data_IF_657351410078
#
_entry.id   IF_657351410078
#
_cell.length_a   1.000
_cell.length_b   1.000
_cell.length_c   1.000
_cell.angle_alpha   90.00
_cell.angle_beta   90.00
_cell.angle_gamma   90.00
#
_symmetry.space_group_name_H-M   'P 1'
#
loop_
_entity.id
_entity.type
_entity.pdbx_description
1 polymer ?
#
# COMPACT_ATOMS: atom_id res chain seq x y z
N UNK A 1 -40.62 25.51 45.57
CA UNK A 1 -38.80 25.22 45.43
C UNK A 1 -38.25 23.80 45.46
N UNK A 2 -39.52 23.01 44.19
CA UNK A 2 -39.09 21.38 44.01
C UNK A 2 -39.04 21.56 42.61
N UNK A 3 -38.76 22.24 41.60
CA UNK A 3 -38.61 22.26 39.90
C UNK A 3 -37.05 22.34 40.02
N UNK A 4 -36.52 22.25 40.72
CA UNK A 4 -34.81 22.11 40.26
C UNK A 4 -34.22 20.58 39.90
N UNK A 5 -34.99 19.75 41.38
CA UNK A 5 -33.94 18.82 41.19
C UNK A 5 -34.68 17.18 40.20
N UNK A 6 -35.79 17.88 39.57
CA UNK A 6 -35.97 16.82 38.61
C UNK A 6 -35.38 17.18 37.30
N UNK A 7 -35.37 18.80 36.85
CA UNK A 7 -34.54 19.01 35.61
C UNK A 7 -32.94 18.70 35.70
N UNK A 8 -32.28 18.00 36.99
CA UNK A 8 -30.87 17.47 37.45
C UNK A 8 -30.79 16.47 37.01
N UNK A 9 -31.78 15.44 37.45
CA UNK A 9 -31.72 13.98 37.48
C UNK A 9 -32.39 13.86 35.68
N UNK A 10 -32.94 14.20 35.28
CA UNK A 10 -33.15 14.42 33.73
C UNK A 10 -31.59 14.58 32.66
N UNK A 11 -31.30 15.38 33.36
CA UNK A 11 -29.89 15.75 32.58
C UNK A 11 -28.78 14.68 32.72
N UNK A 12 -28.81 14.49 34.18
CA UNK A 12 -27.55 13.78 34.53
C UNK A 12 -27.85 12.10 34.00
N UNK A 13 -29.14 12.15 33.44
CA UNK A 13 -29.65 10.81 32.76
C UNK A 13 -29.17 10.63 31.44
N UNK A 14 -29.34 11.76 31.02
CA UNK A 14 -28.90 12.02 29.10
C UNK A 14 -27.81 12.11 29.38
N UNK A 15 -26.79 12.72 29.92
CA UNK A 15 -25.16 12.71 30.29
C UNK A 15 -24.94 11.33 30.26
N UNK A 16 -25.22 10.57 30.96
CA UNK A 16 -24.54 9.22 31.18
C UNK A 16 -25.35 8.70 29.94
N UNK A 17 -26.12 8.49 29.22
CA UNK A 17 -26.56 7.69 28.38
C UNK A 17 -26.12 7.88 26.92
N UNK A 18 -25.83 9.54 26.64
CA UNK A 18 -24.82 9.73 25.74
C UNK A 18 -22.75 9.20 26.17
N UNK A 19 -22.85 8.98 27.28
CA UNK A 19 -21.90 8.96 27.73
C UNK A 19 -20.96 7.02 27.63
N UNK A 20 -22.56 6.68 28.04
CA UNK A 20 -22.25 4.94 27.54
C UNK A 20 -22.32 4.63 25.98
N UNK A 21 -23.28 5.84 25.49
CA UNK A 21 -22.91 5.55 23.49
C UNK A 21 -21.55 5.65 23.11
N UNK A 22 -20.78 6.45 23.82
CA UNK A 22 -19.49 6.68 23.47
C UNK A 22 -18.67 5.83 23.19
N UNK A 23 -19.06 5.08 24.78
CA UNK A 23 -18.10 4.15 25.61
C UNK A 23 -18.20 2.75 24.56
N UNK A 24 -19.73 2.47 23.99
CA UNK A 24 -19.77 1.09 23.56
C UNK A 24 -19.15 1.54 21.97
N UNK A 25 -19.64 2.21 20.96
CA UNK A 25 -18.88 2.45 19.72
C UNK A 25 -17.35 2.55 20.03
N UNK A 26 -16.64 3.37 20.93
CA UNK A 26 -15.13 2.70 20.93
C UNK A 26 -15.13 1.76 21.30
N UNK A 27 -15.75 0.83 22.12
CA UNK A 27 -16.02 -0.75 22.30
C UNK A 27 -15.50 -1.76 21.17
N UNK A 28 -17.04 -1.58 20.24
CA UNK A 28 -16.98 -1.89 18.61
C UNK A 28 -16.11 -1.50 18.23
N UNK A 29 -15.39 -0.58 17.94
CA UNK A 29 -14.62 0.02 16.72
C UNK A 29 -13.17 -0.91 17.28
N UNK A 30 -12.81 -0.97 18.99
CA UNK A 30 -11.46 -1.73 19.20
C UNK A 30 -11.63 -2.71 18.68
N UNK A 31 -12.99 -3.66 18.69
CA UNK A 31 -12.81 -5.03 18.87
C UNK A 31 -13.02 -5.29 16.90
N UNK A 32 -13.00 -4.34 16.05
CA UNK A 32 -13.21 -4.44 15.06
C UNK A 32 -11.49 -4.48 14.23
N UNK A 33 -11.12 -3.84 14.89
CA UNK A 33 -9.66 -3.50 15.02
C UNK A 33 -8.62 -4.76 15.15
N UNK A 34 -9.18 -5.02 16.37
CA UNK A 34 -8.66 -6.41 17.24
C UNK A 34 -8.97 -7.98 16.03
N UNK A 35 -10.11 -7.46 15.75
CA UNK A 35 -10.19 -9.39 14.57
C UNK A 35 -9.90 -8.95 13.34
N UNK A 36 -9.84 -7.49 12.64
CA UNK A 36 -8.88 -7.69 11.64
C UNK A 36 -7.14 -7.78 11.79
N UNK A 37 -6.24 -6.93 12.83
CA UNK A 37 -5.22 -7.42 13.29
C UNK A 37 -4.93 -8.89 13.64
N UNK A 38 -5.71 -9.63 14.33
CA UNK A 38 -5.93 -11.37 14.38
C UNK A 38 -5.64 -11.57 12.68
N UNK A 39 -7.06 -11.72 12.58
CA UNK A 39 -7.22 -12.27 10.89
C UNK A 39 -5.70 -11.70 10.02
N UNK A 40 -5.35 -10.83 10.52
CA UNK A 40 -3.80 -10.30 9.28
C UNK A 40 -3.15 -9.78 9.43
N UNK A 41 -2.25 -11.09 10.63
CA UNK A 41 -1.25 -11.95 11.69
C UNK A 41 -0.25 -10.69 11.78
N UNK A 42 -0.65 -9.12 12.01
CA UNK A 42 0.41 -8.55 12.47
C UNK A 42 0.41 -8.38 14.14
N UNK A 43 1.85 -8.80 14.70
CA UNK A 43 2.18 -9.31 16.35
C UNK A 43 1.23 -8.11 16.92
N UNK A 44 0.74 -8.80 17.66
CA UNK A 44 -0.18 -8.45 19.22
C UNK A 44 0.46 -8.14 20.17
N UNK A 45 0.59 -6.82 20.42
CA UNK A 45 1.20 -6.46 21.66
C UNK A 45 0.33 -6.67 22.61
N UNK A 46 0.69 -7.32 23.38
CA UNK A 46 -1.18 -7.69 24.41
C UNK A 46 -0.82 -7.09 25.80
N UNK A 47 0.25 -6.28 26.08
CA UNK A 47 0.52 -5.83 27.55
C UNK A 47 0.09 -4.06 27.74
N UNK A 48 0.20 -3.34 26.47
CA UNK A 48 -0.45 -2.01 26.30
C UNK A 48 -2.01 -1.69 26.61
N UNK A 49 -2.15 -3.29 25.64
CA UNK A 49 -3.81 -3.01 25.27
C UNK A 49 -4.72 -2.91 26.28
N UNK A 50 -4.53 -3.94 27.18
CA UNK A 50 -4.90 -4.46 28.70
C UNK A 50 -5.20 -3.35 29.73
N UNK A 51 -4.20 -2.34 29.64
CA UNK A 51 -3.81 -1.58 30.47
C UNK A 51 -5.01 -0.33 30.52
N UNK A 52 -4.97 -0.06 29.50
CA UNK A 52 -5.25 1.34 29.02
C UNK A 52 -7.23 0.81 28.70
N UNK A 53 -7.61 -0.35 28.77
CA UNK A 53 -8.64 -0.57 29.25
C UNK A 53 -9.50 -0.85 30.13
N UNK A 54 -8.67 -1.23 31.02
CA UNK A 54 -9.67 -0.87 32.39
C UNK A 54 -10.02 0.45 32.88
N UNK A 55 -9.39 1.74 32.72
CA UNK A 55 -10.74 2.64 32.67
C UNK A 55 -11.80 2.63 32.20
N UNK A 56 -11.99 2.42 31.04
CA UNK A 56 -13.21 2.26 30.43
C UNK A 56 -13.89 1.15 30.34
N UNK A 57 -13.51 0.01 31.48
CA UNK A 57 -14.37 -0.73 31.78
C UNK A 57 -15.24 -0.70 33.01
N UNK A 58 -14.48 0.67 33.47
CA UNK A 58 -14.72 0.36 35.07
C UNK A 58 -16.06 1.50 34.59
N UNK A 59 -15.98 2.99 33.57
CA UNK A 59 -16.64 4.00 33.77
C UNK A 59 -17.47 3.16 33.11
N UNK A 60 -17.94 2.38 32.12
CA UNK A 60 -18.91 1.76 31.21
C UNK A 60 -19.58 0.54 32.89
N UNK A 61 -19.33 0.13 33.43
CA UNK A 61 -20.14 -0.51 34.01
C UNK A 61 -20.44 0.28 35.63
N UNK A 62 -19.98 1.21 35.46
CA UNK A 62 -20.37 2.74 36.17
C UNK A 62 -21.84 3.21 35.26
N UNK A 63 -21.73 3.50 33.82
CA UNK A 63 -22.95 4.28 33.15
C UNK A 63 -23.89 3.27 33.52
N UNK A 64 -23.79 1.77 33.55
CA UNK A 64 -25.15 0.76 33.42
C UNK A 64 -25.07 0.67 34.70
N UNK A 65 -24.58 0.92 35.80
CA UNK A 65 -25.51 0.55 37.10
C UNK A 65 -26.11 2.18 37.57
N UNK A 66 -25.26 3.52 37.20
CA UNK A 66 -26.49 4.20 37.17
C UNK A 66 -27.80 4.39 36.48
N UNK A 67 -27.81 3.90 35.37
CA UNK A 67 -29.21 3.80 34.36
C UNK A 67 -30.04 2.57 35.07
N UNK A 68 -29.36 1.45 35.48
CA UNK A 68 -29.98 0.69 36.11
C UNK A 68 -31.11 1.18 37.43
N UNK A 69 -29.78 2.28 38.53
CA UNK A 69 -30.67 2.80 39.70
C UNK A 69 -31.89 3.43 39.02
N UNK A 70 -32.39 4.06 37.72
CA UNK A 70 -33.02 4.69 37.44
C UNK A 70 -34.46 4.12 36.20
N UNK A 71 -33.95 2.93 36.31
CA UNK A 71 -34.78 1.56 35.75
C UNK A 71 -35.07 2.23 34.40
N UNK A 72 -34.14 3.19 33.84
CA UNK A 72 -34.16 3.71 32.36
C UNK A 72 -33.41 2.62 31.23
N UNK A 73 -34.36 2.66 29.76
CA UNK A 73 -33.44 1.73 29.16
C UNK A 73 -32.63 2.08 28.58
N UNK A 74 -31.42 0.65 28.05
CA UNK A 74 -30.23 1.34 27.73
C UNK A 74 -29.48 1.11 26.41
N UNK A 75 -30.65 1.63 25.56
CA UNK A 75 -30.74 1.59 24.42
C UNK A 75 -31.92 1.64 23.70
N UNK A 76 -31.62 2.94 22.65
CA UNK A 76 -32.87 3.73 21.98
C UNK A 76 -32.56 3.97 20.22
N UNK A 77 -33.34 4.02 19.91
CA UNK A 77 -33.28 4.61 18.63
C UNK A 77 -31.78 5.57 18.20
N UNK A 78 -31.49 6.49 18.72
CA UNK A 78 -30.66 7.21 19.32
C UNK A 78 -29.08 6.80 18.91
N UNK A 79 -29.04 5.51 19.26
CA UNK A 79 -27.53 5.25 19.28
C UNK A 79 -27.13 5.07 17.72
N UNK A 80 -28.40 4.56 16.44
CA UNK A 80 -27.98 4.47 15.49
C UNK A 80 -27.73 5.67 14.45
N UNK A 81 -28.49 6.53 15.44
CA UNK A 81 -27.60 7.69 14.67
C UNK A 81 -26.24 8.59 15.30
N UNK A 82 -25.95 7.92 16.28
CA UNK A 82 -24.87 8.42 16.85
C UNK A 82 -24.14 7.87 16.25
N UNK A 83 -24.31 6.48 15.94
CA UNK A 83 -23.10 5.37 15.01
C UNK A 83 -22.85 5.39 14.25
N UNK A 84 -23.96 5.87 13.17
CA UNK A 84 -23.84 6.68 11.51
C UNK A 84 -22.83 7.98 11.82
N UNK A 85 -23.82 8.68 12.37
CA UNK A 85 -22.67 9.96 13.35
C UNK A 85 -21.03 9.66 13.03
N UNK A 86 -20.68 8.91 14.04
CA UNK A 86 -19.25 8.20 14.29
C UNK A 86 -18.84 7.75 13.07
N UNK A 87 -19.73 7.17 12.25
CA UNK A 87 -18.92 6.14 10.69
C UNK A 87 -18.69 7.76 9.98
N UNK A 88 -19.89 8.33 9.82
CA UNK A 88 -19.59 9.97 8.75
C UNK A 88 -18.00 10.26 9.21
N UNK A 89 -17.79 10.52 10.72
CA UNK A 89 -16.56 11.32 11.03
C UNK A 89 -15.32 10.84 10.43
N UNK A 90 -15.53 9.24 10.83
CA UNK A 90 -14.64 8.33 10.54
C UNK A 90 -14.04 8.28 9.02
N UNK A 91 -15.00 8.78 8.50
CA UNK A 91 -14.61 8.48 6.84
C UNK A 91 -14.29 9.74 6.46
N UNK A 92 -14.82 10.67 6.97
CA UNK A 92 -13.91 12.19 6.67
C UNK A 92 -12.94 12.07 7.33
N UNK A 93 -12.68 11.93 8.10
CA UNK A 93 -10.96 11.49 9.16
C UNK A 93 -10.40 10.58 7.79
N UNK A 94 -10.42 10.02 7.41
CA UNK A 94 -9.87 9.01 6.48
C UNK A 94 -9.82 9.52 5.37
N UNK A 95 -10.70 10.40 4.82
CA UNK A 95 -10.44 11.46 3.08
C UNK A 95 -9.03 12.38 3.62
N UNK A 96 -9.51 13.01 4.61
CA UNK A 96 -8.79 14.23 4.77
C UNK A 96 -7.26 13.91 5.10
N UNK A 97 -7.00 12.72 5.65
CA UNK A 97 -5.67 12.14 6.00
C UNK A 97 -5.48 11.55 4.92
N UNK A 98 -5.36 11.57 3.51
CA UNK A 98 -4.83 11.38 2.51
C UNK A 98 -3.57 12.31 2.54
N UNK A 99 -2.44 12.55 3.48
CA UNK A 99 -0.74 13.12 3.05
C UNK A 99 -0.21 11.82 1.74
N UNK A 100 0.41 12.21 1.18
CA UNK A 100 1.24 11.20 0.14
C UNK A 100 2.02 10.77 1.02
N UNK A 101 1.62 9.26 1.25
CA UNK A 101 2.42 8.17 1.78
C UNK A 101 3.42 8.02 1.15
N UNK A 102 4.59 7.79 1.74
CA UNK A 102 5.93 7.27 1.48
C UNK A 102 6.09 6.57 0.20
N UNK A 103 5.08 5.47 0.09
CA UNK A 103 5.21 4.50 -1.07
C UNK A 103 4.28 5.26 -2.35
N UNK A 104 3.48 5.86 -2.05
CA UNK A 104 3.04 7.23 -3.11
C UNK A 104 3.73 7.82 -3.62
N UNK A 105 4.42 8.80 -2.69
CA UNK A 105 5.35 9.44 -3.63
C UNK A 105 6.26 8.59 -3.84
N UNK A 106 7.35 7.63 -3.81
CA UNK A 106 8.09 7.13 -4.29
C UNK A 106 7.72 6.25 -6.17
N UNK A 107 6.23 6.04 -5.97
CA UNK A 107 5.59 5.37 -7.54
C UNK A 107 5.20 6.83 -8.02
N UNK A 108 5.09 7.68 -7.54
CA UNK A 108 5.23 8.89 -8.44
C UNK A 108 6.38 9.29 -9.20
N UNK A 109 7.51 8.84 -8.41
CA UNK A 109 8.97 9.35 -8.75
C UNK A 109 9.37 8.74 -9.63
N UNK A 110 9.36 7.37 -9.56
CA UNK A 110 9.60 6.24 -10.23
C UNK A 110 9.07 6.66 -11.75
N UNK A 111 7.53 6.47 -11.71
CA UNK A 111 6.50 6.92 -12.68
C UNK A 111 6.83 8.45 -13.53
N UNK A 112 7.23 9.48 -13.42
CA UNK A 112 7.07 10.61 -13.70
C UNK A 112 8.96 10.94 -14.02
N UNK A 113 9.96 10.17 -13.12
CA UNK A 113 11.13 10.33 -13.14
C UNK A 113 12.03 9.45 -14.07
N UNK A 114 10.92 8.66 -14.76
CA UNK A 114 11.57 7.13 -15.18
C UNK A 114 10.52 6.57 -16.41
N UNK A 115 9.58 5.88 -15.90
CA UNK A 115 8.47 5.34 -16.89
C UNK A 115 8.37 6.31 -17.70
N UNK A 116 7.88 7.77 -17.67
CA UNK A 116 7.56 8.61 -18.31
C UNK A 116 8.35 8.80 -19.92
N UNK A 117 9.56 8.92 -19.34
CA UNK A 117 11.09 8.68 -20.11
C UNK A 117 11.35 7.92 -20.85
N UNK A 118 10.83 6.81 -20.63
CA UNK A 118 11.68 5.51 -21.57
C UNK A 118 10.40 4.78 -22.26
N UNK A 119 9.17 4.46 -21.67
CA UNK A 119 8.34 4.23 -22.66
C UNK A 119 7.32 4.55 -23.58
N UNK A 120 6.85 6.06 -23.76
CA UNK A 120 6.81 6.75 -25.00
C UNK A 120 7.56 7.35 -26.15
N UNK A 121 6.78 6.68 -27.14
CA UNK A 121 8.46 8.00 -28.41
C UNK A 121 7.41 8.85 -27.95
N UNK A 122 8.23 10.20 -28.77
CA UNK A 122 8.04 11.47 -28.74
C UNK A 122 8.03 11.73 -30.37
N UNK A 123 7.81 10.79 -31.04
CA UNK A 123 7.64 11.02 -32.60
C UNK A 123 8.91 11.42 -33.13
N UNK A 124 9.48 12.29 -32.68
CA UNK A 124 10.97 12.78 -33.28
C UNK A 124 11.93 12.91 -32.84
N UNK A 125 12.57 12.75 -31.73
CA UNK A 125 14.04 12.81 -31.47
C UNK A 125 14.30 11.58 -30.37
N UNK A 126 12.96 10.80 -29.75
CA UNK A 126 13.27 9.66 -28.99
C UNK A 126 11.99 8.52 -29.48
N UNK A 127 13.38 7.61 -29.76
CA UNK A 127 12.77 5.99 -30.43
C UNK A 127 12.37 5.59 -28.46
N UNK A 128 10.36 5.13 -28.46
CA UNK A 128 9.75 4.68 -28.08
C UNK A 128 10.56 3.02 -27.27
N UNK A 129 9.78 2.51 -26.58
CA UNK A 129 10.54 1.01 -25.99
C UNK A 129 10.30 0.31 -27.05
N UNK A 130 9.14 0.31 -27.62
CA UNK A 130 8.56 -0.78 -28.38
C UNK A 130 9.64 -0.25 -29.65
N UNK A 131 9.96 0.43 -29.93
CA UNK A 131 11.01 0.63 -31.20
C UNK A 131 12.21 0.03 -31.06
N UNK A 132 12.92 0.21 -29.76
CA UNK A 132 13.99 0.27 -29.43
C UNK A 132 13.88 -1.12 -29.08
N UNK A 133 13.12 -2.11 -28.90
CA UNK A 133 13.15 -3.74 -29.09
C UNK A 133 12.92 -3.92 -30.31
N UNK A 134 12.27 -3.36 -31.44
CA UNK A 134 12.44 -3.80 -32.61
C UNK A 134 13.83 -3.47 -33.06
N UNK A 135 14.75 -2.15 -33.09
CA UNK A 135 16.56 -2.31 -33.09
C UNK A 135 17.31 -3.69 -32.51
N UNK A 136 16.82 -3.67 -31.71
CA UNK A 136 17.54 -4.71 -30.32
C UNK A 136 17.26 -6.24 -31.17
N UNK A 137 16.03 -6.43 -31.59
CA UNK A 137 15.90 -7.50 -32.55
C UNK A 137 16.49 -7.48 -33.89
N UNK A 138 16.58 -6.66 -34.86
CA UNK A 138 17.17 -6.83 -35.91
C UNK A 138 18.78 -6.61 -35.87
N UNK A 139 19.26 -6.05 -35.01
CA UNK A 139 20.59 -6.00 -34.96
C UNK A 139 20.98 -7.81 -34.03
N UNK A 140 20.31 -8.08 -33.41
CA UNK A 140 20.88 -9.58 -32.53
C UNK A 140 20.34 -10.60 -33.43
N UNK A 141 19.13 -10.30 -34.21
CA UNK A 141 18.38 -11.39 -34.64
C UNK A 141 17.72 -12.43 -33.82
N UNK A 142 16.92 -11.50 -32.59
CA UNK A 142 15.93 -12.10 -31.91
C UNK A 142 15.02 -11.93 -31.90
N UNK A 143 13.75 -12.67 -31.40
CA UNK A 143 12.25 -11.84 -31.35
C UNK A 143 12.15 -12.09 -29.71
N UNK A 144 11.41 -10.98 -29.51
CA UNK A 144 10.67 -10.72 -28.14
C UNK A 144 9.01 -10.84 -28.27
N UNK A 145 8.72 -12.09 -27.93
CA UNK A 145 7.24 -12.79 -27.87
C UNK A 145 6.39 -11.12 -27.51
N UNK A 146 6.73 -10.92 -26.10
CA UNK A 146 6.13 -9.35 -25.96
C UNK A 146 7.08 -7.82 -26.05
N UNK A 147 6.47 -6.84 -27.01
CA UNK A 147 7.39 -6.19 -26.68
C UNK A 147 7.35 -5.16 -25.57
N UNK A 148 7.15 -5.58 -24.23
CA UNK A 148 6.77 -4.82 -23.18
C UNK A 148 7.77 -4.86 -21.96
N UNK A 149 8.18 -3.87 -21.17
CA UNK A 149 8.66 -3.87 -19.90
C UNK A 149 8.24 -4.49 -18.92
N UNK A 150 8.99 -5.51 -18.59
CA UNK A 150 8.32 -6.27 -17.35
C UNK A 150 8.75 -5.49 -15.87
N UNK A 151 7.86 -5.38 -15.12
CA UNK A 151 8.42 -4.95 -13.67
C UNK A 151 8.41 -5.31 -12.74
N UNK A 152 9.04 -6.15 -12.10
CA UNK A 152 9.62 -7.09 -11.28
C UNK A 152 8.94 -6.61 -9.82
N UNK A 153 7.86 -6.67 -8.83
CA UNK A 153 7.35 -6.30 -7.66
C UNK A 153 7.61 -7.28 -6.82
N UNK A 154 9.01 -7.59 -6.12
CA UNK A 154 8.97 -8.41 -5.08
C UNK A 154 8.11 -8.20 -3.78
N UNK A 155 7.73 -9.22 -2.63
CA UNK A 155 6.77 -9.14 -2.13
C UNK A 155 8.13 -8.58 -0.81
N UNK A 156 9.46 -9.41 -1.02
CA UNK A 156 10.20 -9.00 -0.07
C UNK A 156 11.27 -7.92 -0.16
N UNK A 157 10.72 -6.84 -1.35
CA UNK A 157 11.36 -5.70 -1.36
C UNK A 157 12.72 -5.76 -1.95
N UNK A 158 13.19 -6.90 -1.54
CA UNK A 158 14.52 -7.15 -1.83
C UNK A 158 14.52 -7.58 -3.77
N UNK A 159 15.78 -6.53 -4.13
CA UNK A 159 15.77 -6.75 -5.86
C UNK A 159 17.15 -6.68 -5.92
N UNK A 160 17.82 -8.24 -6.07
CA UNK A 160 18.81 -8.30 -6.72
C UNK A 160 19.82 -7.58 -7.82
N UNK A 161 20.55 -7.36 -7.58
CA UNK A 161 21.63 -6.51 -8.77
C UNK A 161 21.90 -7.45 -9.71
N UNK A 162 21.24 -8.68 -10.47
CA UNK A 162 21.07 -9.57 -11.54
C UNK A 162 19.85 -10.18 -11.25
N UNK A 163 19.11 -10.10 -12.38
CA UNK A 163 17.76 -10.96 -11.94
C UNK A 163 18.07 -12.28 -12.10
N UNK A 164 19.19 -12.49 -12.81
CA UNK A 164 19.70 -14.18 -12.43
C UNK A 164 19.44 -14.67 -11.01
N UNK A 165 19.91 -14.30 -10.11
CA UNK A 165 20.11 -14.29 -8.74
C UNK A 165 18.37 -15.06 -8.06
N UNK A 166 17.50 -14.38 -8.70
CA UNK A 166 16.22 -15.31 -7.96
C UNK A 166 15.98 -16.92 -8.34
N UNK A 167 16.45 -17.08 -9.24
CA UNK A 167 16.62 -18.53 -9.49
C UNK A 167 17.47 -19.61 -9.36
N UNK A 168 18.59 -18.29 -8.62
CA UNK A 168 20.01 -19.62 -9.05
C UNK A 168 19.93 -20.79 -8.05
N UNK A 169 19.19 -21.04 -6.79
CA UNK A 169 19.56 -21.96 -5.81
C UNK A 169 17.95 -22.68 -6.06
N UNK A 170 16.98 -22.62 -7.54
CA UNK A 170 16.38 -23.66 -7.64
C UNK A 170 16.56 -23.90 -9.09
N UNK A 171 16.71 -25.50 -9.54
CA UNK A 171 17.08 -26.22 -10.19
C UNK A 171 15.70 -26.73 -11.11
N UNK A 172 14.37 -26.42 -10.41
CA UNK A 172 13.26 -26.69 -10.96
C UNK A 172 12.82 -25.62 -12.24
N UNK A 173 12.89 -24.50 -11.42
CA UNK A 173 12.81 -23.46 -12.07
C UNK A 173 13.26 -22.67 -13.21
N UNK A 174 12.91 -22.01 -14.62
CA UNK A 174 13.53 -21.52 -16.11
C UNK A 174 14.30 -20.52 -15.18
N UNK A 175 15.67 -21.02 -16.00
CA UNK A 175 17.06 -20.21 -16.21
C UNK A 175 16.92 -18.78 -16.84
N UNK A 176 17.20 -17.77 -15.87
CA UNK A 176 17.39 -16.58 -16.63
C UNK A 176 19.15 -15.87 -17.34
N UNK A 177 18.79 -15.54 -17.81
CA UNK A 177 20.40 -15.52 -18.77
C UNK A 177 20.25 -14.14 -19.25
N UNK A 178 21.18 -13.07 -18.33
CA UNK A 178 21.20 -11.55 -18.50
C UNK A 178 22.20 -11.05 -20.42
N UNK A 179 21.30 -10.99 -21.47
CA UNK A 179 21.36 -10.65 -22.55
C UNK A 179 22.39 -9.26 -22.53
N UNK A 180 22.66 -8.43 -23.74
CA UNK A 180 23.09 -7.48 -23.70
C UNK A 180 21.84 -6.55 -23.85
N UNK A 181 22.54 -5.28 -22.89
CA UNK A 181 21.42 -4.48 -22.99
C UNK A 181 20.69 -3.76 -24.50
N UNK A 182 19.15 -3.08 -23.92
CA UNK A 182 18.85 -2.31 -25.75
C UNK A 182 19.57 -1.17 -25.40
N UNK A 183 19.39 -0.64 -26.66
CA UNK A 183 19.78 0.71 -27.06
C UNK A 183 19.62 1.74 -26.41
N UNK A 184 20.78 2.63 -25.76
CA UNK A 184 20.71 3.56 -24.83
C UNK A 184 19.36 4.82 -25.30
N UNK A 185 18.73 4.94 -24.27
CA UNK A 185 17.99 6.64 -24.56
C UNK A 185 18.58 7.70 -23.70
N UNK A 186 19.14 8.85 -24.63
CA UNK A 186 19.80 9.87 -23.78
C UNK A 186 18.74 10.75 -24.01
N UNK A 187 18.59 11.78 -22.84
CA UNK A 187 17.64 12.90 -22.36
C UNK A 187 18.30 13.90 -21.78
N UNK A 188 17.86 15.11 -21.69
CA UNK A 188 18.02 16.23 -20.72
C UNK A 188 16.96 16.20 -20.25
N UNK A 189 17.31 16.17 -18.95
CA UNK A 189 16.41 16.11 -17.27
C UNK A 189 16.75 16.98 -16.75
N UNK A 190 15.82 17.65 -16.07
CA UNK A 190 16.08 18.37 -14.43
C UNK A 190 17.54 18.82 -14.55
N UNK A 191 18.06 19.45 -15.23
CA UNK A 191 18.94 20.24 -15.78
C UNK A 191 20.37 19.51 -15.82
N UNK A 192 19.95 18.32 -15.85
CA UNK A 192 21.39 17.53 -16.69
C UNK A 192 21.05 17.46 -17.89
N UNK A 193 22.33 17.32 -18.91
CA UNK A 193 22.30 17.12 -20.14
C UNK A 193 22.48 15.38 -20.27
N UNK A 194 22.44 15.51 -21.30
CA UNK A 194 22.60 13.31 -21.91
C UNK A 194 23.13 12.38 -21.16
N UNK A 195 21.51 12.54 -20.27
CA UNK A 195 21.13 11.50 -19.44
C UNK A 195 21.07 10.31 -20.08
N UNK A 196 21.73 8.97 -19.23
CA UNK A 196 21.15 7.96 -20.38
C UNK A 196 20.03 6.73 -19.32
N UNK A 197 19.13 6.35 -20.24
CA UNK A 197 18.28 5.27 -19.79
C UNK A 197 18.90 4.05 -20.40
N UNK A 198 18.91 3.16 -20.16
CA UNK A 198 19.26 1.34 -20.51
C UNK A 198 18.50 0.75 -19.84
N UNK A 199 18.00 0.04 -20.58
CA UNK A 199 17.09 -1.57 -20.51
C UNK A 199 17.47 -2.36 -20.50
N UNK A 200 17.47 -3.82 -19.73
CA UNK A 200 18.27 -5.19 -20.12
C UNK A 200 17.07 -5.91 -20.59
N UNK A 201 17.95 -7.00 -21.69
CA UNK A 201 17.16 -7.45 -22.38
C UNK A 201 17.55 -9.15 -21.26
N UNK A 202 16.89 -10.06 -20.98
CA UNK A 202 16.70 -11.27 -20.58
C UNK A 202 16.17 -12.87 -21.49
N UNK A 203 16.67 -13.36 -21.17
CA UNK A 203 16.34 -14.69 -21.85
C UNK A 203 16.05 -16.08 -20.84
N UNK A 204 15.12 -16.15 -21.20
CA UNK A 204 14.64 -17.47 -20.95
C UNK A 204 14.31 -18.87 -21.13
N UNK A 205 15.78 -19.35 -20.18
CA UNK A 205 15.31 -21.25 -21.45
C UNK A 205 14.27 -22.10 -20.39
N UNK A 206 13.73 -22.74 -21.23
CA UNK A 206 12.87 -23.85 -21.12
C UNK A 206 13.27 -25.45 -21.57
N UNK A 207 12.67 -25.74 -20.33
CA UNK A 207 13.24 -27.45 -20.95
C UNK A 207 12.54 -27.91 -22.05
N UNK A 208 13.42 -28.27 -22.79
CA UNK A 208 12.76 -28.63 -24.20
C UNK A 208 11.71 -27.88 -25.52
N UNK A 209 12.24 -26.54 -24.94
CA UNK A 209 11.31 -25.41 -25.26
C UNK A 209 12.34 -24.06 -26.06
N UNK A 210 12.52 -23.82 -27.15
CA UNK A 210 13.41 -22.77 -27.86
C UNK A 210 13.33 -21.55 -26.51
N UNK A 211 14.28 -20.70 -25.99
CA UNK A 211 14.67 -19.54 -25.24
C UNK A 211 13.39 -19.01 -25.45
N UNK A 212 13.36 -18.10 -24.87
CA UNK A 212 11.96 -17.06 -25.11
C UNK A 212 13.34 -15.45 -24.44
N UNK A 213 13.13 -14.35 -25.44
CA UNK A 213 13.72 -12.90 -25.01
C UNK A 213 12.44 -12.43 -24.35
N UNK A 214 12.48 -11.28 -23.74
CA UNK A 214 11.96 -10.47 -22.40
C UNK A 214 12.63 -9.31 -22.07
N UNK A 215 12.25 -8.09 -21.86
CA UNK A 215 12.64 -7.16 -21.33
C UNK A 215 12.20 -6.73 -19.63
N UNK A 216 13.03 -7.14 -18.91
CA UNK A 216 13.03 -6.49 -17.57
C UNK A 216 13.62 -6.17 -16.67
N UNK A 217 12.83 -5.71 -15.19
CA UNK A 217 13.80 -4.97 -14.32
C UNK A 217 13.16 -4.96 -13.09
N UNK A 218 12.95 -5.01 -11.57
CA UNK A 218 12.96 -4.80 -10.61
C UNK A 218 12.57 -3.24 -10.67
N UNK A 219 11.86 -2.98 -9.97
CA UNK A 219 11.17 -1.63 -9.56
C UNK A 219 12.15 -0.51 -8.55
N UNK A 220 12.75 0.29 -9.25
CA UNK A 220 13.40 0.58 -8.10
C UNK A 220 13.18 1.58 -7.14
N UNK A 221 12.34 1.94 -6.57
CA UNK A 221 12.00 1.99 -5.63
C UNK A 221 11.52 0.92 -4.40
N UNK A 222 11.50 -0.08 -4.89
CA UNK A 222 11.42 -1.68 -3.72
C UNK A 222 12.63 -1.29 -3.40
N UNK A 223 14.00 -0.95 -3.65
CA UNK A 223 15.71 -1.48 -3.58
C UNK A 223 15.69 0.00 -2.24
N UNK A 224 15.36 1.05 -2.44
CA UNK A 224 14.95 2.00 -1.73
C UNK A 224 14.43 1.61 -0.96
N UNK A 225 13.26 1.67 -0.50
CA UNK A 225 12.43 0.86 0.30
C UNK A 225 13.22 -0.02 1.23
N UNK A 226 13.49 -1.30 0.83
CA UNK A 226 14.16 -2.47 1.30
C UNK A 226 15.09 -1.82 2.28
N UNK A 227 15.92 -1.32 2.09
CA UNK A 227 17.54 0.03 2.28
C UNK A 227 16.62 0.79 3.62
N UNK A 228 15.85 1.00 3.44
CA UNK A 228 14.77 2.17 4.18
C UNK A 228 14.47 1.31 5.71
N UNK A 229 14.29 0.25 5.40
CA UNK A 229 13.79 -0.82 6.16
C UNK A 229 14.76 -1.44 6.88
N UNK A 230 15.88 -1.76 6.60
CA UNK A 230 16.76 -2.15 7.22
C UNK A 230 17.75 -1.25 8.24
N UNK A 231 17.23 0.16 7.91
CA UNK A 231 18.16 1.56 8.42
C UNK A 231 16.61 1.78 9.52
N UNK A 232 15.92 0.44 9.60
CA UNK A 232 14.67 0.88 11.15
C UNK A 232 14.01 1.95 11.04
N UNK A 233 14.11 2.85 9.57
CA UNK A 233 13.83 4.36 9.53
C UNK A 233 11.90 4.64 9.14
N UNK A 234 11.42 3.38 8.72
CA UNK A 234 9.86 3.09 8.54
C UNK A 234 9.24 1.91 8.83
N UNK A 235 8.22 1.62 9.42
CA UNK A 235 7.84 0.32 9.90
C UNK A 235 6.85 0.14 8.38
N UNK A 236 6.93 -1.81 8.37
CA UNK A 236 6.15 -2.53 7.14
C UNK A 236 4.94 -2.02 6.74
N UNK A 237 4.21 -1.67 7.74
CA UNK A 237 2.84 -1.62 7.50
C UNK A 237 2.43 0.07 6.74
N UNK A 238 3.49 0.30 6.49
CA UNK A 238 2.86 1.67 5.89
C UNK A 238 3.52 1.93 4.31
N UNK A 239 3.74 0.70 3.62
CA UNK A 239 4.85 0.92 2.12
C UNK A 239 4.63 -0.17 1.28
N UNK A 240 4.24 -1.67 0.84
CA UNK A 240 3.98 -2.14 0.38
C UNK A 240 2.40 -1.83 -0.28
N UNK A 241 1.57 -1.67 -0.27
CA UNK A 241 0.56 -1.57 -0.06
C UNK A 241 0.27 -0.38 -0.85
N UNK A 242 0.68 0.29 -0.01
CA UNK A 242 0.13 1.64 -1.59
C UNK A 242 1.20 1.80 -2.66
N UNK A 243 2.33 1.20 -2.93
CA UNK A 243 2.99 0.96 -4.18
C UNK A 243 2.23 0.60 -5.03
N UNK A 244 2.01 -0.96 -4.21
CA UNK A 244 1.26 -1.87 -5.38
C UNK A 244 -0.24 -1.24 -5.84
N UNK A 245 -1.19 -0.43 -5.00
CA UNK A 245 -2.13 0.10 -5.25
C UNK A 245 -1.98 1.09 -5.96
N UNK A 246 -1.40 1.98 -5.57
CA UNK A 246 -0.88 3.13 -7.00
C UNK A 246 -0.47 2.74 -8.41
N UNK A 247 0.94 1.67 -8.60
CA UNK A 247 1.07 1.42 -9.66
C UNK A 247 -0.44 0.36 -10.80
N UNK A 248 -1.09 -0.08 -9.48
CA UNK A 248 -2.23 -1.02 -10.19
C UNK A 248 -3.19 0.20 -10.95
N UNK A 249 -3.53 1.15 -9.98
CA UNK A 249 -4.81 1.82 -10.35
C UNK A 249 -4.51 3.00 -11.46
N UNK A 250 -2.98 3.78 -10.70
CA UNK A 250 -2.80 4.91 -11.70
C UNK A 250 -2.42 4.30 -13.37
N UNK A 251 -1.68 3.25 -13.23
CA UNK A 251 -1.37 2.43 -14.63
C UNK A 251 -2.39 1.49 -15.17
N UNK A 252 -3.12 1.88 -15.53
CA UNK A 252 -4.55 1.55 -16.05
C UNK A 252 -4.33 0.48 -17.27
N UNK A 253 -4.71 -0.78 -17.59
CA UNK A 253 -4.67 -2.16 -18.30
C UNK A 253 -3.66 -2.12 -18.94
N UNK A 254 -2.71 -1.34 -19.51
CA UNK A 254 -1.63 -1.62 -20.63
C UNK A 254 -0.40 -2.19 -20.23
N UNK A 255 -0.15 -2.28 -18.94
CA UNK A 255 1.63 -2.24 -18.28
C UNK A 255 2.05 -3.32 -17.00
N UNK A 256 1.05 -4.29 -16.55
CA UNK A 256 0.97 -5.07 -15.44
C UNK A 256 0.66 -6.35 -16.00
N UNK A 257 2.02 -7.23 -16.64
CA UNK A 257 1.80 -8.80 -16.49
C UNK A 257 3.20 -9.19 -16.47
#
# INVERSE_FOLDING_TARGET
MFGKSENMNEWLISTVRYILYMLYIKMIHGICVLGYRILHSRGFDRYNYILRRKTYALLFVVCIAVLKYFDEKFIEEEVVWLFIGYLVTLYLEMKENSSVTYGVGMACSFFEGYLAHIIPSDGANFVGFEENINIYEASQGVVFPVKKLFIIITKSLYCPPDLKHFNKNNQRLPYLEACQSLFEVEKDVAGAKGRTYRNSAYKIHRQNEPPVYLAAECATPLHTLHKALERRTLSESELIIPIIWYLLTTVHPCLIL
#
